data_IF_271473799360
#
_entry.id   IF_271473799360
#
_cell.length_a   1.000
_cell.length_b   1.000
_cell.length_c   1.000
_cell.angle_alpha   90.00
_cell.angle_beta   90.00
_cell.angle_gamma   90.00
#
_symmetry.space_group_name_H-M   'P 1'
#
loop_
_entity.id
_entity.type
_entity.pdbx_description
1 polymer ?
#
# COMPACT_ATOMS: atom_id res chain seq x y z
N UNK A 1 -8.75 36.83 -65.63
CA UNK A 1 -9.58 35.94 -64.76
C UNK A 1 -9.29 34.13 -64.89
N UNK A 2 -9.71 33.46 -63.64
CA UNK A 2 -8.92 32.32 -63.15
C UNK A 2 -9.23 31.36 -63.79
N UNK A 3 -8.36 30.42 -63.97
CA UNK A 3 -8.43 28.74 -64.17
C UNK A 3 -9.52 27.82 -62.71
N UNK A 4 -10.40 27.17 -63.50
CA UNK A 4 -10.76 26.41 -62.81
C UNK A 4 -10.15 25.00 -61.99
N UNK A 5 -9.98 25.29 -61.01
CA UNK A 5 -9.54 23.87 -59.96
C UNK A 5 -10.12 22.78 -59.93
N UNK A 6 -10.07 21.61 -60.93
CA UNK A 6 -10.50 20.16 -60.52
C UNK A 6 -9.95 19.69 -59.37
N UNK A 7 -10.46 19.28 -58.09
CA UNK A 7 -10.81 18.48 -56.88
C UNK A 7 -10.70 17.11 -57.50
N UNK A 8 -9.49 16.13 -57.73
CA UNK A 8 -9.81 14.90 -57.73
C UNK A 8 -9.98 14.23 -56.26
N UNK A 9 -11.20 13.65 -55.85
CA UNK A 9 -10.99 12.85 -54.93
C UNK A 9 -10.19 11.44 -54.83
N UNK A 10 -9.18 11.44 -54.09
CA UNK A 10 -8.59 10.22 -54.01
C UNK A 10 -9.33 9.43 -52.54
N UNK A 11 -9.65 8.30 -52.86
CA UNK A 11 -10.39 7.31 -51.85
C UNK A 11 -9.02 6.92 -51.03
N UNK A 12 -8.44 6.81 -49.95
CA UNK A 12 -7.17 6.40 -49.20
C UNK A 12 -8.18 5.60 -48.42
N UNK A 13 -8.39 4.23 -48.92
CA UNK A 13 -9.03 3.33 -47.86
C UNK A 13 -8.43 2.80 -46.78
N UNK A 14 -8.31 3.20 -45.42
CA UNK A 14 -7.12 2.19 -44.51
C UNK A 14 -8.26 1.21 -44.02
N UNK A 15 -7.21 0.49 -44.06
CA UNK A 15 -7.64 -0.95 -43.80
C UNK A 15 -6.88 -0.91 -41.71
N UNK A 16 -9.05 -0.95 -41.48
CA UNK A 16 -8.73 -1.37 -40.06
C UNK A 16 -8.04 -2.63 -39.74
N UNK A 17 -6.68 -3.08 -39.42
CA UNK A 17 -6.36 -4.57 -39.37
C UNK A 17 -7.49 -4.72 -37.40
N UNK A 18 -8.72 -5.39 -37.48
CA UNK A 18 -8.70 -6.09 -35.68
C UNK A 18 -7.25 -6.80 -35.49
N UNK A 19 -6.85 -6.27 -34.78
CA UNK A 19 -6.31 -7.42 -34.30
C UNK A 19 -6.84 -8.17 -32.83
N UNK A 20 -7.92 -9.14 -32.77
CA UNK A 20 -7.78 -9.81 -31.76
C UNK A 20 -6.80 -10.21 -31.16
N UNK A 21 -6.09 -9.55 -30.62
CA UNK A 21 -5.66 -10.29 -29.12
C UNK A 21 -6.23 -11.18 -27.92
N UNK A 22 -6.24 -12.10 -28.38
CA UNK A 22 -7.20 -13.57 -26.88
C UNK A 22 -6.15 -12.91 -26.17
N UNK A 23 -6.15 -12.16 -25.26
CA UNK A 23 -5.99 -11.73 -23.98
C UNK A 23 -6.29 -13.38 -23.13
N UNK A 24 -5.31 -13.77 -23.05
CA UNK A 24 -4.81 -15.25 -21.76
C UNK A 24 -4.73 -14.44 -20.69
N UNK A 25 -6.08 -14.13 -20.15
CA UNK A 25 -6.04 -13.63 -18.47
C UNK A 25 -5.00 -14.32 -17.55
N UNK A 26 -4.26 -14.33 -17.26
CA UNK A 26 -3.27 -14.99 -16.40
C UNK A 26 -3.48 -14.50 -15.20
N UNK A 27 -4.91 -15.28 -14.90
CA UNK A 27 -4.85 -15.43 -13.05
C UNK A 27 -4.20 -15.27 -12.09
N UNK A 28 -4.21 -15.18 -11.38
CA UNK A 28 -3.02 -14.97 -10.07
C UNK A 28 -3.23 -16.49 -9.86
N UNK A 29 -1.97 -17.01 -10.28
CA UNK A 29 -2.13 -18.97 -9.56
C UNK A 29 -2.55 -19.08 -8.32
N UNK A 30 -3.80 -19.67 -8.80
CA UNK A 30 -4.57 -19.97 -6.79
C UNK A 30 -4.07 -20.43 -6.19
N UNK A 31 -3.69 -20.05 -4.60
CA UNK A 31 -3.32 -20.79 -3.87
C UNK A 31 -4.14 -22.27 -3.75
N UNK A 32 -3.67 -23.75 -4.58
CA UNK A 32 -4.56 -24.32 -4.55
C UNK A 32 -4.47 -25.84 -3.28
N UNK A 33 -3.59 -25.26 -3.05
CA UNK A 33 -3.87 -25.98 -1.40
C UNK A 33 -3.98 -24.80 -0.25
N UNK A 34 -5.25 -25.24 0.13
CA UNK A 34 -5.86 -23.89 1.29
C UNK A 34 -5.03 -23.49 2.71
N UNK A 35 -3.48 -24.16 2.33
CA UNK A 35 -2.53 -23.53 3.23
C UNK A 35 -1.98 -22.72 3.50
N UNK A 36 -1.34 -21.73 4.58
CA UNK A 36 -0.75 -20.99 4.55
C UNK A 36 0.37 -20.91 4.37
N UNK A 37 1.10 -20.45 3.59
CA UNK A 37 2.69 -20.38 3.20
C UNK A 37 3.61 -20.58 4.81
N UNK A 38 5.05 -21.36 4.49
CA UNK A 38 5.39 -21.33 5.70
C UNK A 38 7.06 -20.49 5.59
N UNK A 39 7.70 -19.95 7.07
CA UNK A 39 8.60 -19.18 6.97
C UNK A 39 9.58 -19.43 8.26
N UNK A 40 11.12 -19.44 7.26
CA UNK A 40 11.49 -19.90 8.57
C UNK A 40 11.81 -18.64 9.63
N UNK A 41 12.38 -18.91 11.20
CA UNK A 41 12.31 -17.84 11.90
C UNK A 41 13.50 -17.10 11.86
N UNK A 42 13.24 -15.67 11.97
CA UNK A 42 13.76 -14.25 11.76
C UNK A 42 14.75 -14.56 13.13
N UNK A 43 15.84 -14.00 13.02
CA UNK A 43 17.18 -13.72 13.90
C UNK A 43 15.78 -13.00 14.91
N UNK A 44 17.11 -12.83 16.46
CA UNK A 44 16.56 -12.40 16.98
C UNK A 44 17.46 -11.04 17.12
N UNK A 45 16.39 -9.59 17.15
CA UNK A 45 17.16 -8.52 16.92
C UNK A 45 16.88 -7.73 18.45
N UNK A 46 17.81 -7.12 19.01
CA UNK A 46 17.90 -6.24 20.30
C UNK A 46 17.92 -5.09 20.17
N UNK A 47 17.43 -4.73 20.97
CA UNK A 47 17.90 -2.47 21.27
C UNK A 47 19.91 -2.20 21.68
N UNK A 48 19.83 -1.59 20.17
CA UNK A 48 21.18 -1.18 20.50
C UNK A 48 21.14 -0.55 21.64
N UNK A 49 22.44 -0.09 22.38
CA UNK A 49 23.04 0.40 23.37
C UNK A 49 22.31 2.24 23.58
N UNK A 50 22.18 2.65 22.65
CA UNK A 50 21.62 4.19 22.81
C UNK A 50 19.69 3.96 23.56
N UNK A 51 19.62 3.01 23.12
CA UNK A 51 17.88 2.78 23.53
C UNK A 51 17.85 2.29 25.04
N UNK A 52 18.57 1.77 25.40
CA UNK A 52 18.54 1.89 26.91
C UNK A 52 19.10 3.06 28.18
N UNK A 53 19.38 4.47 27.20
CA UNK A 53 19.72 5.42 27.98
C UNK A 53 18.08 6.72 27.92
N UNK A 54 17.21 6.02 27.50
CA UNK A 54 15.45 6.20 27.64
C UNK A 54 15.19 5.83 29.07
N UNK A 55 15.66 5.72 29.86
CA UNK A 55 15.00 4.94 31.30
C UNK A 55 13.70 5.34 32.23
N UNK A 56 13.50 6.71 31.33
CA UNK A 56 11.90 6.79 31.23
C UNK A 56 11.15 7.25 29.86
N UNK A 57 10.71 6.08 29.69
CA UNK A 57 9.82 5.90 28.43
C UNK A 57 10.60 5.82 26.83
N UNK A 58 10.92 5.42 26.67
CA UNK A 58 11.65 4.99 24.90
C UNK A 58 10.36 4.96 24.72
N UNK A 59 10.10 6.06 23.62
CA UNK A 59 8.58 6.01 22.86
C UNK A 59 8.21 4.29 22.05
N UNK A 60 7.32 3.97 22.45
CA UNK A 60 6.72 2.64 21.25
C UNK A 60 6.37 3.29 20.32
N UNK A 61 7.31 2.64 19.12
CA UNK A 61 6.79 2.75 17.95
C UNK A 61 5.62 2.03 17.48
N UNK A 62 4.71 2.78 17.20
CA UNK A 62 3.31 2.06 16.72
C UNK A 62 3.36 1.42 15.29
N UNK A 63 2.99 0.65 14.70
CA UNK A 63 3.22 0.33 13.07
C UNK A 63 1.80 -0.77 12.95
N UNK A 64 0.77 -0.23 11.81
CA UNK A 64 -0.18 -1.36 11.55
C UNK A 64 0.16 -1.64 9.86
N UNK A 65 -0.10 -3.10 9.75
CA UNK A 65 0.14 -3.58 8.57
C UNK A 65 -1.08 -4.61 8.79
N UNK A 66 -1.80 -4.36 7.16
CA UNK A 66 -2.77 -5.61 6.72
C UNK A 66 -2.27 -7.23 6.94
N UNK A 67 -2.80 -8.47 7.19
CA UNK A 67 -2.31 -9.42 6.95
C UNK A 67 -3.02 -10.51 6.34
N UNK A 68 -3.12 -10.40 5.05
CA UNK A 68 -3.94 -11.83 4.39
C UNK A 68 -2.75 -12.35 3.45
N UNK A 69 -2.90 -14.07 3.38
CA UNK A 69 -2.46 -15.26 2.75
C UNK A 69 -1.61 -14.79 1.56
N UNK A 70 -2.36 -13.68 0.48
CA UNK A 70 -1.97 -13.23 -0.48
C UNK A 70 -0.51 -12.45 -0.67
N UNK A 71 -0.62 -11.62 0.55
CA UNK A 71 0.53 -10.78 0.72
C UNK A 71 1.24 -11.20 1.45
N UNK A 72 1.06 -12.40 2.43
CA UNK A 72 1.46 -12.45 3.71
C UNK A 72 3.42 -12.44 3.52
N UNK A 73 3.58 -13.10 2.65
CA UNK A 73 5.28 -13.68 2.31
C UNK A 73 5.97 -11.86 1.84
N UNK A 74 5.36 -10.82 1.66
CA UNK A 74 5.23 -9.28 1.82
C UNK A 74 5.22 -8.99 3.18
N UNK A 75 4.29 -9.12 4.12
CA UNK A 75 4.14 -8.55 5.45
C UNK A 75 5.25 -9.20 5.98
N UNK A 76 5.46 -10.34 5.71
CA UNK A 76 6.78 -10.67 6.72
C UNK A 76 8.08 -9.89 6.18
N UNK A 77 8.20 -10.31 5.33
CA UNK A 77 9.49 -9.38 4.74
C UNK A 77 9.78 -7.83 5.21
N UNK A 78 8.36 -7.33 4.74
CA UNK A 78 8.16 -6.02 5.61
C UNK A 78 8.64 -5.90 7.39
N UNK A 79 7.74 -6.88 7.90
CA UNK A 79 8.65 -6.57 9.40
C UNK A 79 10.16 -7.12 9.38
N UNK A 80 10.69 -7.65 8.81
CA UNK A 80 11.68 -8.41 9.24
C UNK A 80 12.93 -7.51 8.96
N UNK A 81 12.32 -6.90 7.71
CA UNK A 81 12.99 -5.26 7.21
C UNK A 81 13.08 -4.18 8.51
N UNK A 82 12.22 -4.24 8.99
CA UNK A 82 11.74 -2.51 10.14
C UNK A 82 12.79 -3.19 11.11
N UNK A 83 12.48 -4.78 11.53
CA UNK A 83 13.34 -5.01 12.75
C UNK A 83 15.03 -5.49 12.65
N UNK A 84 15.23 -5.59 11.41
CA UNK A 84 16.84 -5.62 10.36
C UNK A 84 17.25 -4.23 10.94
N UNK A 85 16.54 -2.75 10.72
CA UNK A 85 16.94 -1.56 10.19
C UNK A 85 16.81 -0.42 11.50
N UNK A 86 15.69 -0.91 12.49
CA UNK A 86 15.46 -0.17 13.69
C UNK A 86 16.63 -0.25 14.53
N UNK A 87 17.35 0.68 14.99
CA UNK A 87 18.08 1.07 16.47
C UNK A 87 17.20 0.50 17.72
N UNK A 88 16.38 0.23 17.79
CA UNK A 88 15.53 0.22 18.93
C UNK A 88 14.62 -1.20 18.85
N UNK A 89 14.65 -2.15 18.10
CA UNK A 89 13.64 -3.08 17.23
C UNK A 89 12.76 -3.81 18.96
N UNK A 90 13.39 -3.75 19.96
CA UNK A 90 12.30 -4.39 20.83
C UNK A 90 11.23 -3.18 21.30
N UNK A 91 11.23 -1.68 21.25
CA UNK A 91 10.36 -0.52 21.51
C UNK A 91 9.20 -1.21 20.14
N UNK A 92 9.24 -1.21 19.00
CA UNK A 92 8.26 -1.37 17.53
C UNK A 92 7.53 -2.24 18.26
N UNK A 93 5.90 -1.96 17.96
CA UNK A 93 4.76 -2.96 18.20
C UNK A 93 4.18 -3.22 17.01
N UNK A 94 3.62 -3.95 16.62
CA UNK A 94 3.02 -4.14 14.92
C UNK A 94 1.71 -4.35 15.79
N UNK A 95 0.80 -3.93 15.12
CA UNK A 95 -0.76 -4.13 14.89
C UNK A 95 -1.06 -4.81 13.57
N UNK A 96 -1.54 -5.94 13.34
CA UNK A 96 -2.17 -6.82 12.29
C UNK A 96 -3.59 -6.38 12.57
N UNK A 97 -3.95 -6.35 11.36
CA UNK A 97 -5.73 -6.40 11.04
C UNK A 97 -5.69 -7.06 10.14
N UNK A 98 -6.57 -8.21 9.93
CA UNK A 98 -6.88 -9.27 9.36
C UNK A 98 -8.34 -9.99 9.62
N UNK A 99 -9.26 -10.33 8.69
CA UNK A 99 -10.58 -10.58 8.28
C UNK A 99 -10.49 -12.15 9.60
N UNK A 100 -11.59 -12.28 9.78
CA UNK A 100 -11.79 -13.72 10.54
C UNK A 100 -11.25 -14.93 10.30
N UNK A 101 -11.54 -15.48 9.31
CA UNK A 101 -11.53 -16.92 8.80
C UNK A 101 -10.25 -17.21 8.65
N UNK A 102 -9.05 -16.88 9.07
CA UNK A 102 -7.96 -17.44 9.25
C UNK A 102 -6.50 -16.52 10.26
N UNK A 103 -7.37 -15.90 11.02
CA UNK A 103 -6.81 -15.25 12.23
C UNK A 103 -6.17 -16.21 12.94
N UNK A 104 -6.31 -17.14 13.48
CA UNK A 104 -5.91 -18.54 14.32
C UNK A 104 -4.42 -18.42 13.28
N UNK A 105 -4.36 -19.31 12.35
CA UNK A 105 -3.03 -19.53 11.34
C UNK A 105 -2.34 -18.40 11.38
N UNK A 106 -2.55 -17.30 10.91
CA UNK A 106 -2.08 -15.98 10.72
C UNK A 106 -1.28 -15.81 12.06
N UNK A 107 -1.64 -15.89 13.31
CA UNK A 107 -1.14 -15.64 14.54
C UNK A 107 -0.10 -16.68 14.88
N UNK A 108 -0.15 -17.78 14.45
CA UNK A 108 0.86 -18.95 14.78
C UNK A 108 1.75 -18.57 13.78
N UNK A 109 1.56 -18.88 12.77
CA UNK A 109 2.74 -18.25 11.59
C UNK A 109 3.71 -17.28 11.96
N UNK A 110 3.17 -15.63 12.53
CA UNK A 110 3.92 -14.26 12.75
C UNK A 110 4.44 -15.20 14.37
N UNK A 111 3.89 -15.73 15.12
CA UNK A 111 4.33 -16.35 16.71
C UNK A 111 6.03 -17.01 16.30
N UNK A 112 5.69 -17.95 15.13
CA UNK A 112 6.78 -19.32 14.55
C UNK A 112 7.77 -18.25 13.99
N UNK A 113 7.46 -17.41 13.34
CA UNK A 113 8.59 -16.55 11.92
C UNK A 113 9.09 -15.23 13.39
N UNK A 114 8.62 -14.70 14.08
CA UNK A 114 9.00 -13.55 14.81
C UNK A 114 8.64 -13.98 16.81
N UNK A 115 9.66 -15.22 16.96
CA UNK A 115 9.18 -15.43 18.83
C UNK A 115 9.52 -14.42 19.69
N UNK A 116 9.91 -13.32 19.16
CA UNK A 116 10.40 -12.07 20.10
C UNK A 116 9.63 -10.74 19.57
N UNK A 117 8.75 -10.78 18.70
CA UNK A 117 8.32 -9.62 17.87
C UNK A 117 7.18 -9.49 19.11
N UNK A 118 6.74 -8.26 19.70
CA UNK A 118 5.71 -8.05 20.17
C UNK A 118 4.30 -7.06 19.41
N UNK A 119 3.19 -8.09 19.32
CA UNK A 119 2.37 -7.89 18.13
C UNK A 119 1.13 -7.89 18.72
N UNK A 120 0.06 -7.22 18.08
CA UNK A 120 -1.89 -7.83 18.22
C UNK A 120 -2.34 -8.06 16.92
N UNK A 121 -3.15 -8.64 17.13
CA UNK A 121 -3.95 -8.91 15.58
C UNK A 121 -5.22 -8.91 15.81
N UNK A 122 -6.31 -8.12 14.89
CA UNK A 122 -7.34 -7.88 15.34
C UNK A 122 -8.44 -7.70 14.54
N UNK A 123 -9.48 -8.08 14.67
CA UNK A 123 -10.37 -8.29 13.46
C UNK A 123 -10.86 -7.33 12.29
N UNK A 124 -10.99 -7.11 11.37
CA UNK A 124 -11.18 -6.47 10.69
C UNK A 124 -12.89 -7.10 9.80
N UNK A 125 -13.85 -6.57 10.22
CA UNK A 125 -15.33 -6.35 9.72
C UNK A 125 -15.23 -6.49 8.35
N UNK A 126 -15.27 -7.62 7.60
CA UNK A 126 -15.64 -6.71 6.27
C UNK A 126 -16.74 -6.46 5.90
N UNK A 127 -17.81 -6.14 6.21
CA UNK A 127 -19.38 -5.96 6.84
C UNK A 127 -19.64 -4.06 6.52
N UNK A 128 -18.38 -3.75 7.39
CA UNK A 128 -18.37 -2.10 7.12
C UNK A 128 -17.92 -1.63 5.86
N UNK A 129 -17.92 -2.47 5.39
CA UNK A 129 -17.11 -1.90 3.51
C UNK A 129 -17.79 -2.42 2.23
N UNK A 130 -18.26 -3.88 2.70
CA UNK A 130 -19.04 -4.50 1.75
C UNK A 130 -20.00 -3.73 0.86
N UNK A 131 -21.15 -3.30 1.51
CA UNK A 131 -22.15 -1.96 0.79
C UNK A 131 -21.62 -0.95 0.49
N UNK A 132 -20.01 -0.63 0.36
CA UNK A 132 -19.65 0.98 0.28
C UNK A 132 -18.64 0.20 -0.98
N UNK A 133 -18.39 -0.58 -1.02
CA UNK A 133 -17.14 -0.83 -2.07
C UNK A 133 -17.82 -1.26 -3.30
N UNK A 134 -17.58 0.29 -4.38
CA UNK A 134 -17.64 -0.17 -5.85
C UNK A 134 -16.71 -1.01 -6.66
N UNK A 135 -16.88 -1.87 -7.77
CA UNK A 135 -16.09 -2.29 -8.38
C UNK A 135 -14.65 -1.57 -9.02
N UNK A 136 -13.69 -2.08 -8.75
CA UNK A 136 -12.72 -1.04 -9.12
C UNK A 136 -12.23 -1.87 -10.97
N UNK A 137 -11.54 -1.22 -11.48
CA UNK A 137 -10.80 -2.17 -12.77
C UNK A 137 -9.85 -2.98 -12.13
N UNK A 138 -9.34 -2.88 -10.88
CA UNK A 138 -8.63 -4.23 -10.60
C UNK A 138 -9.40 -4.66 -9.21
N UNK A 139 -9.78 -5.99 -9.33
CA UNK A 139 -10.38 -6.63 -9.10
C UNK A 139 -10.10 -7.30 -7.51
N UNK A 140 -8.55 -6.85 -7.53
CA UNK A 140 -7.86 -6.89 -6.14
C UNK A 140 -8.38 -5.81 -5.25
N UNK A 141 -8.36 -4.53 -5.39
CA UNK A 141 -8.79 -3.29 -4.97
C UNK A 141 -9.95 -3.53 -4.25
N UNK A 142 -11.09 -4.55 -4.82
CA UNK A 142 -12.27 -4.84 -3.98
C UNK A 142 -12.48 -5.28 -2.94
N UNK A 143 -11.35 -5.97 -2.56
CA UNK A 143 -10.49 -6.83 -1.28
C UNK A 143 -11.27 -5.76 -0.21
N UNK A 144 -12.17 -6.25 0.92
CA UNK A 144 -12.73 -5.21 2.06
C UNK A 144 -11.25 -4.93 2.91
N UNK A 145 -9.79 -5.90 2.73
CA UNK A 145 -9.15 -5.41 3.82
C UNK A 145 -8.01 -4.21 3.43
N UNK A 146 -8.15 -3.45 2.06
CA UNK A 146 -7.82 -2.86 1.70
C UNK A 146 -7.96 -1.78 1.84
N UNK A 147 -9.49 -1.31 2.80
CA UNK A 147 -10.28 -0.40 3.06
C UNK A 147 -9.72 -0.69 4.68
N UNK A 148 -9.45 -1.04 5.32
CA UNK A 148 -9.03 -1.59 6.99
C UNK A 148 -7.92 -0.73 7.23
N UNK A 149 -7.42 0.43 6.79
CA UNK A 149 -6.94 1.63 7.02
C UNK A 149 -7.39 2.67 7.37
N UNK A 150 -8.65 2.70 7.00
CA UNK A 150 -9.38 3.97 7.27
C UNK A 150 -10.09 3.67 8.88
N UNK A 151 -10.16 2.69 9.56
CA UNK A 151 -10.72 2.10 10.34
C UNK A 151 -9.58 2.17 11.62
N UNK A 152 -8.49 2.61 11.00
CA UNK A 152 -7.48 1.87 12.04
C UNK A 152 -7.81 2.95 13.74
N UNK A 153 -8.11 4.01 13.44
CA UNK A 153 -8.22 4.18 15.01
C UNK A 153 -9.48 3.93 15.37
N UNK A 154 -10.88 3.48 14.80
CA UNK A 154 -11.54 2.76 15.43
C UNK A 154 -11.31 1.36 15.74
N UNK A 155 -10.33 0.74 15.19
CA UNK A 155 -10.40 -0.66 15.51
C UNK A 155 -9.25 -0.50 17.10
N UNK A 156 -8.25 0.57 17.04
CA UNK A 156 -7.01 0.38 17.65
C UNK A 156 -7.58 1.12 19.32
N UNK A 157 -6.94 0.30 20.26
CA UNK A 157 -7.06 0.73 21.61
C UNK A 157 -6.46 2.32 21.35
N UNK A 158 -7.68 3.33 22.19
CA UNK A 158 -7.99 4.79 22.55
C UNK A 158 -6.41 5.18 23.20
N UNK A 159 -5.51 4.20 23.63
CA UNK A 159 -4.32 5.38 23.93
C UNK A 159 -3.50 4.99 22.72
N UNK A 160 -3.32 4.02 21.58
CA UNK A 160 -2.87 4.24 20.70
C UNK A 160 -2.82 5.87 20.39
N UNK A 161 -2.35 6.86 20.13
CA UNK A 161 -2.63 8.14 19.91
C UNK A 161 -2.11 8.24 18.22
N UNK A 162 -0.58 7.72 18.08
CA UNK A 162 -0.06 7.84 16.94
C UNK A 162 0.40 6.70 16.16
N UNK A 163 -0.05 6.70 14.96
CA UNK A 163 0.60 5.17 13.84
C UNK A 163 1.47 5.10 12.61
N UNK A 164 2.65 4.68 12.35
CA UNK A 164 2.53 4.12 10.91
C UNK A 164 1.85 2.89 10.09
N UNK A 165 1.47 3.51 9.59
CA UNK A 165 0.23 2.25 8.52
C UNK A 165 1.66 2.25 7.43
N UNK A 166 2.08 1.18 7.05
CA UNK A 166 2.93 -0.17 6.31
C UNK A 166 1.35 -0.67 5.21
N UNK A 167 1.58 -1.13 3.92
CA UNK A 167 1.03 -2.06 2.78
C UNK A 167 2.58 -3.08 2.79
N UNK A 168 1.67 -3.99 2.57
CA UNK A 168 1.95 -5.23 2.70
C UNK A 168 3.24 -5.56 1.61
N UNK A 169 3.60 -5.16 0.66
CA UNK A 169 4.47 -5.17 -0.53
C UNK A 169 5.60 -3.77 -0.23
N UNK A 170 6.40 -3.81 0.77
CA UNK A 170 7.52 -2.89 1.12
C UNK A 170 8.52 -3.27 1.78
N UNK A 171 9.78 -2.60 1.95
CA UNK A 171 10.59 -3.18 2.49
C UNK A 171 11.24 -1.44 3.47
N UNK A 172 11.60 -1.91 4.63
CA UNK A 172 12.62 -0.61 4.94
C UNK A 172 14.13 -0.78 5.24
N UNK A 173 14.91 0.48 4.84
CA UNK A 173 16.42 0.36 5.10
C UNK A 173 17.16 1.30 5.45
N UNK A 174 16.39 1.79 6.49
CA UNK A 174 16.71 2.85 7.47
C UNK A 174 15.86 2.69 8.69
N UNK A 175 16.23 3.60 9.70
CA UNK A 175 15.87 3.32 11.15
C UNK A 175 14.47 3.98 10.95
N UNK A 176 13.33 3.03 11.16
CA UNK A 176 11.76 3.30 11.22
C UNK A 176 11.35 4.92 12.64
N UNK A 177 12.56 4.76 13.43
CA UNK A 177 11.68 5.87 14.57
C UNK A 177 12.39 7.10 13.96
N UNK A 178 13.20 7.89 12.74
CA UNK A 178 13.47 8.92 11.83
C UNK A 178 11.86 9.18 11.34
N UNK A 179 11.13 8.24 10.92
CA UNK A 179 9.57 8.20 10.13
C UNK A 179 8.36 8.89 11.15
N UNK A 180 8.64 7.64 12.01
CA UNK A 180 7.68 7.98 13.53
C UNK A 180 8.18 9.74 14.05
N UNK A 181 9.02 9.94 14.12
CA UNK A 181 9.63 11.47 14.93
C UNK A 181 9.25 12.69 13.78
N UNK A 182 8.84 12.09 12.82
CA UNK A 182 8.24 13.16 11.99
C UNK A 182 7.36 14.32 12.51
N UNK A 183 7.26 15.38 12.73
CA UNK A 183 6.17 16.26 12.81
C UNK A 183 5.17 16.01 12.55
N UNK A 184 3.83 16.37 12.41
CA UNK A 184 2.59 16.16 12.21
C UNK A 184 2.35 17.57 12.41
N UNK A 185 2.70 18.69 12.90
CA UNK A 185 2.08 19.77 13.27
C UNK A 185 0.76 20.18 13.69
N UNK A 186 -0.32 20.77 13.01
CA UNK A 186 -1.69 20.84 13.05
C UNK A 186 -2.34 19.63 11.78
N UNK A 187 -1.69 18.76 10.96
CA UNK A 187 -2.12 18.25 10.39
C UNK A 187 -2.29 16.85 10.91
N UNK A 188 -3.13 15.60 10.74
CA UNK A 188 -3.79 14.56 10.97
C UNK A 188 -2.90 13.53 10.20
N UNK A 189 -2.05 13.54 9.16
CA UNK A 189 -1.47 12.53 8.34
C UNK A 189 -0.15 13.40 7.48
N UNK A 190 0.77 12.33 7.74
CA UNK A 190 1.46 12.83 6.94
C UNK A 190 2.39 11.60 5.93
N UNK A 191 2.45 11.86 4.66
CA UNK A 191 2.67 11.09 3.28
C UNK A 191 3.65 11.64 2.46
N UNK A 192 4.46 11.36 2.00
CA UNK A 192 5.02 11.66 0.84
C UNK A 192 4.22 12.31 -0.50
N UNK A 193 4.32 13.41 -0.88
CA UNK A 193 3.06 14.12 -1.59
C UNK A 193 4.26 13.89 -3.49
N UNK A 194 3.23 13.49 -4.29
CA UNK A 194 3.99 13.60 -5.66
C UNK A 194 3.38 14.65 -6.56
N UNK A 195 2.85 15.72 -6.47
CA UNK A 195 2.53 16.87 -6.90
C UNK A 195 3.10 17.59 -8.30
N UNK A 196 3.73 16.29 -9.27
CA UNK A 196 3.90 16.50 -10.53
C UNK A 196 3.39 15.21 -10.99
N UNK A 197 2.36 14.32 -10.63
CA UNK A 197 1.23 13.28 -10.97
C UNK A 197 0.01 14.25 -11.27
N UNK A 198 -0.75 13.89 -12.24
CA UNK A 198 -1.90 15.08 -13.12
C UNK A 198 -2.94 14.19 -11.66
N UNK A 199 -2.97 15.28 -11.20
CA UNK A 199 -4.43 14.61 -9.83
C UNK A 199 -5.90 14.64 -10.52
N UNK A 200 -6.20 15.68 -11.75
CA UNK A 200 -6.82 15.10 -12.51
C UNK A 200 -7.17 13.71 -12.78
N UNK A 201 -6.25 12.59 -12.95
CA UNK A 201 -6.56 11.41 -13.34
C UNK A 201 -7.29 10.23 -12.48
N UNK A 202 -6.92 11.03 -10.76
CA UNK A 202 -7.69 10.13 -9.96
C UNK A 202 -9.04 10.01 -9.62
N UNK A 203 -9.81 11.14 -10.29
CA UNK A 203 -11.27 11.22 -10.46
C UNK A 203 -11.74 11.37 -11.84
N UNK A 204 -13.14 10.64 -11.97
CA UNK A 204 -14.23 10.62 -13.72
C UNK A 204 -14.25 12.31 -13.74
N UNK A 205 -14.76 12.06 -15.17
CA UNK A 205 -15.04 13.36 -15.46
C UNK A 205 -16.23 13.92 -15.09
N UNK A 206 -17.48 12.93 -14.57
CA UNK A 206 -18.42 12.92 -13.86
C UNK A 206 -17.79 13.56 -12.64
N UNK A 207 -17.12 13.73 -11.87
CA UNK A 207 -16.69 14.28 -10.58
C UNK A 207 -16.51 15.93 -10.99
N UNK A 208 -16.10 16.00 -12.02
CA UNK A 208 -15.04 17.36 -12.35
C UNK A 208 -16.14 18.28 -12.57
N UNK A 209 -16.73 17.62 -13.47
CA UNK A 209 -18.48 18.35 -13.78
C UNK A 209 -19.30 18.97 -12.76
N UNK A 210 -19.22 18.56 -11.77
CA UNK A 210 -19.58 18.56 -10.73
C UNK A 210 -19.53 19.46 -9.64
N UNK A 211 -20.18 20.78 -9.26
CA UNK A 211 -19.76 21.94 -8.87
C UNK A 211 -19.12 21.65 -7.51
N UNK A 212 -20.59 21.00 -7.03
CA UNK A 212 -20.23 20.29 -5.38
C UNK A 212 -19.11 19.25 -5.21
N UNK A 213 -18.78 18.57 -5.87
CA UNK A 213 -17.97 17.76 -5.67
C UNK A 213 -16.25 18.60 -5.72
N UNK A 214 -16.12 19.05 -7.26
CA UNK A 214 -14.78 19.74 -7.44
C UNK A 214 -14.90 20.95 -5.97
N UNK A 215 -15.79 21.19 -5.82
CA UNK A 215 -15.67 22.27 -4.35
C UNK A 215 -14.79 21.78 -3.21
N UNK A 216 -14.72 19.99 -2.93
CA UNK A 216 -13.65 19.71 -1.96
C UNK A 216 -12.43 19.99 -1.98
N UNK A 217 -11.70 20.38 -3.26
CA UNK A 217 -10.60 20.66 -3.01
C UNK A 217 -10.49 22.02 -3.45
N UNK A 218 -11.60 23.29 -3.00
CA UNK A 218 -11.07 24.48 -3.25
C UNK A 218 -10.62 25.06 -1.76
N UNK A 219 -9.48 25.45 -2.58
CA UNK A 219 -8.65 26.73 -1.39
C UNK A 219 -7.35 25.44 -1.17
N UNK A 220 -7.12 24.06 -1.73
CA UNK A 220 -6.27 23.43 -1.14
C UNK A 220 -5.16 22.98 -2.56
N UNK A 221 -3.86 23.23 -2.37
CA UNK A 221 -2.89 23.03 -3.10
C UNK A 221 -3.23 20.97 -3.22
N UNK A 222 -3.91 20.68 -3.61
CA UNK A 222 -3.97 19.15 -3.72
C UNK A 222 -3.02 18.48 -4.70
N UNK A 223 -2.66 17.15 -3.91
CA UNK A 223 -1.39 16.52 -4.70
C UNK A 223 -1.69 15.17 -4.59
N UNK A 224 -0.83 14.44 -5.22
CA UNK A 224 -1.52 12.78 -5.33
C UNK A 224 -0.40 12.50 -4.08
N UNK A 225 -0.68 11.47 -3.16
CA UNK A 225 0.40 11.04 -2.17
C UNK A 225 -0.41 9.53 -2.18
N UNK A 226 0.84 8.48 -2.15
CA UNK A 226 0.30 7.20 -1.85
C UNK A 226 0.07 6.77 -0.20
N UNK A 227 -1.09 6.07 -0.39
CA UNK A 227 -1.50 5.81 0.83
C UNK A 227 -1.13 4.08 1.63
N UNK A 228 0.24 3.74 1.15
CA UNK A 228 0.76 2.46 1.49
C UNK A 228 2.05 2.91 2.64
N UNK A 229 2.40 4.27 2.76
CA UNK A 229 3.43 4.47 3.97
C UNK A 229 2.68 6.26 4.41
N UNK A 230 2.36 6.02 5.50
CA UNK A 230 1.81 7.17 6.09
C UNK A 230 2.17 7.03 7.70
N UNK A 231 2.28 8.67 8.24
CA UNK A 231 2.22 8.59 10.50
C UNK A 231 0.80 9.03 10.14
N UNK A 232 -0.01 8.67 11.14
CA UNK A 232 -1.17 9.31 11.40
C UNK A 232 -0.79 9.68 12.82
N UNK A 233 -2.07 10.60 13.23
CA UNK A 233 -2.27 11.03 14.82
C UNK A 233 -3.92 10.32 14.65
N UNK A 234 -3.74 9.62 15.24
CA UNK A 234 -5.02 8.86 15.63
C UNK A 234 -5.99 9.32 16.67
N UNK A 235 -5.24 10.40 17.44
CA UNK A 235 -5.90 11.18 18.53
C UNK A 235 -6.60 12.05 17.79
N UNK A 236 -6.25 12.83 16.92
CA UNK A 236 -6.61 13.97 15.72
C UNK A 236 -7.89 13.15 15.26
N UNK A 237 -7.51 12.10 14.36
CA UNK A 237 -8.35 10.81 13.68
C UNK A 237 -9.57 10.70 14.07
N UNK A 238 -9.49 10.37 15.25
CA UNK A 238 -10.83 9.82 15.95
C UNK A 238 -11.63 11.50 16.41
N UNK A 239 -11.15 12.58 17.17
CA UNK A 239 -11.26 13.90 17.28
C UNK A 239 -12.43 14.22 15.80
N UNK A 240 -11.24 14.36 14.74
CA UNK A 240 -12.44 15.11 13.81
C UNK A 240 -12.97 14.11 13.13
N UNK A 241 -13.45 13.26 13.37
CA UNK A 241 -13.99 11.76 12.42
C UNK A 241 -13.97 11.31 11.62
N UNK A 242 -12.95 11.36 11.00
CA UNK A 242 -12.51 10.76 9.62
C UNK A 242 -12.63 9.84 9.06
N UNK A 243 -12.51 8.46 9.69
CA UNK A 243 -13.50 7.76 9.25
C UNK A 243 -14.64 7.77 8.88
N UNK A 244 -15.73 8.52 9.10
CA UNK A 244 -16.88 9.01 9.06
C UNK A 244 -16.76 9.51 7.60
N UNK A 245 -15.72 10.78 7.49
CA UNK A 245 -15.53 11.35 6.14
C UNK A 245 -15.54 11.00 4.85
N UNK A 246 -14.66 9.91 5.00
CA UNK A 246 -13.93 8.58 4.15
C UNK A 246 -15.20 7.50 4.22
N UNK A 247 -15.70 7.21 5.00
CA UNK A 247 -17.18 6.38 4.41
C UNK A 247 -18.34 7.41 3.84
N UNK A 248 -18.75 8.88 4.30
CA UNK A 248 -19.22 9.73 3.32
C UNK A 248 -19.08 9.48 1.80
N UNK A 249 -17.57 9.80 1.48
CA UNK A 249 -16.94 9.33 0.07
C UNK A 249 -17.25 8.02 -0.87
N UNK A 250 -17.40 7.22 0.16
CA UNK A 250 -17.60 5.56 -0.23
C UNK A 250 -18.90 5.33 -1.02
N UNK A 251 -19.89 6.08 0.11
CA UNK A 251 -21.55 6.09 -0.69
C UNK A 251 -21.62 7.25 -1.69
N UNK A 252 -20.90 8.21 -1.51
CA UNK A 252 -21.11 8.52 -2.78
C UNK A 252 -20.62 8.03 -4.55
N UNK A 253 -19.53 7.45 -3.94
CA UNK A 253 -18.76 6.49 -4.96
C UNK A 253 -19.93 5.41 -5.29
N UNK A 254 -20.23 4.90 -4.58
CA UNK A 254 -21.04 3.32 -4.73
C UNK A 254 -22.56 3.80 -5.71
N UNK A 255 -23.36 5.30 -5.42
CA UNK A 255 -23.96 5.83 -6.07
C UNK A 255 -23.77 6.56 -7.76
N UNK A 256 -22.41 7.58 -7.62
CA UNK A 256 -22.19 7.90 -8.76
C UNK A 256 -21.15 7.91 -9.77
N UNK A 257 -19.95 7.01 -9.21
CA UNK A 257 -19.14 6.39 -9.62
C UNK A 257 -18.22 7.61 -10.31
N UNK A 258 -17.50 7.71 -9.08
CA UNK A 258 -16.93 9.67 -9.38
C UNK A 258 -15.79 9.55 -9.37
N UNK A 259 -14.85 7.98 -8.92
CA UNK A 259 -13.36 7.34 -9.39
C UNK A 259 -13.65 6.31 -10.01
N UNK A 260 -12.48 5.44 -10.12
CA UNK A 260 -12.09 4.00 -10.73
C UNK A 260 -11.20 3.42 -9.73
N UNK A 261 -10.42 3.85 -8.85
CA UNK A 261 -9.50 3.24 -8.29
C UNK A 261 -10.36 2.45 -6.77
N UNK A 262 -9.50 1.56 -5.82
CA UNK A 262 -10.00 1.49 -4.37
C UNK A 262 -9.96 2.10 -3.83
N UNK A 263 -9.45 2.10 -2.33
CA UNK A 263 -9.48 2.51 -1.24
C UNK A 263 -8.43 4.27 -1.20
N UNK A 264 -7.84 4.10 -2.15
CA UNK A 264 -6.77 5.62 -2.26
C UNK A 264 -7.87 7.06 -2.96
N UNK A 265 -8.48 7.30 -3.87
CA UNK A 265 -9.52 8.20 -3.86
C UNK A 265 -10.26 8.66 -2.15
N UNK A 266 -10.96 8.18 -1.84
CA UNK A 266 -11.53 8.21 -0.35
C UNK A 266 -10.12 9.96 0.36
N UNK A 267 -9.14 8.81 0.53
CA UNK A 267 -8.36 10.01 1.22
C UNK A 267 -8.07 11.04 0.68
N UNK A 268 -7.64 10.72 -1.09
CA UNK A 268 -7.58 12.02 -1.36
C UNK A 268 -8.43 13.41 -1.72
N UNK A 269 -9.46 13.05 -1.14
CA UNK A 269 -11.01 13.25 -0.95
C UNK A 269 -10.80 14.49 0.10
N UNK A 270 -10.51 13.40 1.39
CA UNK A 270 -10.31 14.16 2.53
C UNK A 270 -9.12 14.56 3.28
N UNK A 271 -7.95 14.14 2.58
CA UNK A 271 -6.82 14.87 3.11
C UNK A 271 -5.76 15.81 1.66
N UNK A 272 -5.89 15.45 0.51
CA UNK A 272 -5.25 15.92 -0.26
C UNK A 272 -4.98 17.70 -0.36
N UNK A 273 -3.54 18.57 -0.24
CA UNK A 273 -3.37 19.56 0.19
C UNK A 273 -3.17 19.77 1.80
N UNK A 274 -3.53 18.75 2.91
CA UNK A 274 -3.70 18.56 4.15
C UNK A 274 -3.13 17.74 4.83
N UNK A 275 -2.16 16.91 4.38
CA UNK A 275 -0.82 15.86 4.34
C UNK A 275 0.07 16.78 5.27
N UNK A 276 0.52 16.36 6.24
CA UNK A 276 2.11 17.11 6.38
C UNK A 276 3.09 16.19 5.27
N UNK A 277 4.21 17.20 4.50
CA UNK A 277 5.54 16.69 4.12
C UNK A 277 5.82 15.92 4.42
N UNK A 278 5.78 14.64 4.11
CA UNK A 278 7.28 13.62 4.24
C UNK A 278 8.12 13.47 3.03
N UNK A 279 9.37 13.66 3.25
CA UNK A 279 10.66 13.33 2.45
C UNK A 279 10.15 12.14 1.44
N UNK A 280 10.46 11.76 0.19
CA UNK A 280 10.38 10.93 -0.78
C UNK A 280 10.93 9.29 -0.44
N UNK A 281 11.85 9.58 0.43
CA UNK A 281 12.56 9.01 0.75
C UNK A 281 12.23 7.72 1.45
N UNK A 282 10.48 7.58 2.42
CA UNK A 282 10.47 6.93 2.78
C UNK A 282 9.34 6.57 2.20
N UNK A 283 8.86 6.70 0.85
CA UNK A 283 8.26 6.00 -0.40
C UNK A 283 8.74 5.92 -1.84
N UNK A 284 9.64 5.11 -1.91
CA UNK A 284 9.91 4.33 -3.21
C UNK A 284 8.98 3.76 -4.02
N UNK A 285 7.91 4.51 -4.40
CA UNK A 285 6.63 3.68 -4.54
C UNK A 285 7.15 3.26 -6.06
N UNK A 286 6.15 2.39 -6.35
CA UNK A 286 5.85 2.11 -7.93
C UNK A 286 6.53 1.30 -8.52
N UNK A 287 7.52 0.25 -7.46
CA UNK A 287 8.51 -1.08 -7.98
C UNK A 287 7.63 -2.20 -8.28
N UNK A 288 6.35 -2.25 -8.55
CA UNK A 288 5.58 -3.19 -8.76
C UNK A 288 5.04 -3.15 -10.11
N UNK A 289 6.29 -2.40 -10.82
CA UNK A 289 5.68 -1.60 -12.46
C UNK A 289 4.23 -1.26 -13.09
N UNK A 290 4.89 -0.47 -13.99
CA UNK A 290 3.56 0.17 -14.94
C UNK A 290 2.02 -0.72 -14.44
N UNK A 291 1.28 0.09 -14.80
CA UNK A 291 0.30 -0.31 -14.35
C UNK A 291 -0.60 -1.13 -15.94
N UNK A 292 0.18 -1.06 -16.89
CA UNK A 292 0.06 -1.32 -18.37
C UNK A 292 0.68 -2.59 -18.88
N UNK A 293 1.83 -2.35 -18.84
CA UNK A 293 3.12 -2.77 -19.72
C UNK A 293 4.17 -3.98 -18.50
N UNK A 294 3.46 -3.29 -17.52
CA UNK A 294 4.49 -4.33 -16.75
C UNK A 294 5.88 -3.95 -16.32
N UNK A 295 6.29 -3.11 -16.98
CA UNK A 295 7.81 -2.18 -17.00
C UNK A 295 8.02 -2.45 -15.75
N UNK A 296 9.46 -2.59 -15.49
CA UNK A 296 10.48 -2.14 -14.24
C UNK A 296 10.51 -1.03 -14.14
N UNK A 297 10.47 0.07 -12.68
CA UNK A 297 10.36 1.22 -12.88
C UNK A 297 11.90 1.37 -12.08
N UNK A 298 12.68 2.34 -12.03
CA UNK A 298 13.68 3.03 -11.34
C UNK A 298 13.02 3.76 -10.20
N UNK A 299 14.09 3.65 -8.97
CA UNK A 299 14.13 4.43 -7.94
C UNK A 299 13.59 6.22 -8.75
N UNK A 300 12.93 6.80 -7.56
CA UNK A 300 13.09 8.36 -7.50
C UNK A 300 14.10 9.11 -7.30
N UNK A 301 14.78 10.05 -7.75
CA UNK A 301 16.13 11.33 -7.43
C UNK A 301 16.17 10.75 -5.91
N UNK A 302 17.22 11.21 -5.34
CA UNK A 302 17.52 11.49 -4.18
C UNK A 302 17.83 9.99 -2.76
N UNK A 303 17.95 9.86 -1.29
CA UNK A 303 18.26 9.17 -0.71
C UNK A 303 16.80 8.03 -0.65
N UNK A 304 17.30 7.19 -0.22
CA UNK A 304 16.42 5.83 -0.19
C UNK A 304 16.22 5.96 1.40
N UNK A 305 14.91 5.19 2.13
CA UNK A 305 14.81 4.77 3.11
C UNK A 305 14.11 3.61 3.04
N UNK A 306 12.76 3.21 2.16
CA UNK A 306 12.08 2.68 1.87
C UNK A 306 11.31 2.17 0.35
N UNK A 307 11.53 1.27 0.09
CA UNK A 307 11.29 0.31 -0.76
C UNK A 307 10.03 0.12 -1.29
N UNK A 308 8.99 0.26 -1.68
CA UNK A 308 7.58 -0.14 -2.08
C UNK A 308 6.94 -0.24 -3.48
N UNK A 309 6.88 -1.88 -3.44
CA UNK A 309 6.65 -2.74 -4.39
C UNK A 309 5.06 -2.22 -4.78
N UNK A 310 4.50 -0.68 -4.29
CA UNK A 310 3.22 -0.66 -4.77
C UNK A 310 2.80 -0.79 -6.84
N UNK A 311 1.76 -1.95 -6.71
CA UNK A 311 1.21 -1.88 -8.26
C UNK A 311 1.08 -3.69 -8.24
N UNK A 312 1.11 -4.01 -9.38
CA UNK A 312 1.07 -5.18 -10.10
C UNK A 312 2.06 -6.42 -9.83
N UNK A 313 3.10 -6.01 -10.04
CA UNK A 313 4.08 -6.90 -9.62
C UNK A 313 5.01 -6.90 -7.95
N UNK A 314 4.42 -8.07 -7.36
CA UNK A 314 5.47 -8.37 -6.72
C UNK A 314 6.34 -8.84 -6.94
N UNK A 315 7.43 -8.63 -5.97
CA UNK A 315 8.85 -9.44 -5.72
C UNK A 315 9.03 -10.56 -5.99
N UNK A 316 8.57 -11.44 -5.16
CA UNK A 316 8.60 -12.72 -4.23
C UNK A 316 8.01 -13.12 -5.61
N UNK A 317 6.95 -12.91 -6.20
CA UNK A 317 6.37 -13.44 -7.91
C UNK A 317 7.37 -13.59 -8.59
N UNK A 318 7.66 -12.14 -9.22
CA UNK A 318 8.86 -12.25 -10.02
C UNK A 318 9.77 -12.65 -10.05
N UNK A 319 10.41 -13.24 -8.63
CA UNK A 319 11.84 -14.02 -8.31
C UNK A 319 11.16 -15.46 -8.69
N UNK A 320 10.11 -15.94 -8.02
CA UNK A 320 9.73 -17.08 -8.54
C UNK A 320 9.70 -17.78 -9.95
N UNK A 321 8.62 -16.91 -10.64
CA UNK A 321 8.71 -17.03 -12.05
C UNK A 321 10.28 -16.80 -12.64
N UNK A 322 11.34 -16.16 -12.01
CA UNK A 322 12.29 -16.35 -13.05
C UNK A 322 12.25 -15.11 -13.72
N UNK A 323 11.70 -14.19 -13.62
CA UNK A 323 11.31 -12.75 -14.16
C UNK A 323 11.51 -11.51 -12.95
N UNK A 324 13.13 -11.54 -12.82
CA UNK A 324 13.16 -10.26 -11.69
C UNK A 324 12.96 -9.05 -12.22
N UNK A 325 13.05 -7.96 -11.73
CA UNK A 325 12.91 -6.60 -12.00
C UNK A 325 14.18 -6.82 -10.98
N UNK A 326 14.95 -5.75 -11.76
CA UNK A 326 16.60 -5.14 -11.06
C UNK A 326 16.82 -4.90 -9.69
N UNK A 327 15.68 -4.56 -9.05
CA UNK A 327 15.34 -3.96 -7.79
C UNK A 327 14.87 -4.80 -7.17
N UNK A 328 14.19 -6.12 -7.44
CA UNK A 328 13.41 -7.12 -6.77
C UNK A 328 14.92 -7.84 -5.84
N UNK A 329 16.01 -7.64 -6.35
CA UNK A 329 17.42 -8.40 -5.51
C UNK A 329 17.49 -7.77 -4.10
N UNK A 330 16.69 -6.73 -4.00
CA UNK A 330 16.83 -5.78 -2.86
C UNK A 330 15.86 -6.44 -1.77
N UNK A 331 14.84 -6.49 -2.48
CA UNK A 331 13.70 -7.26 -1.48
C UNK A 331 14.27 -8.88 -0.97
N UNK A 332 14.75 -9.95 -2.26
CA UNK A 332 15.57 -11.25 -1.46
C UNK A 332 16.21 -11.63 0.08
N UNK A 333 17.02 -10.15 0.14
CA UNK A 333 17.55 -10.68 1.58
C UNK A 333 16.51 -10.80 2.45
N UNK A 334 14.94 -10.41 2.49
CA UNK A 334 13.74 -10.48 3.63
C UNK A 334 13.18 -11.24 3.49
N UNK A 335 13.85 -12.07 2.53
CA UNK A 335 12.82 -13.23 1.83
C UNK A 335 12.83 -14.70 3.17
N UNK A 336 11.66 -14.78 4.21
CA UNK A 336 11.96 -15.82 4.94
C UNK A 336 11.13 -17.09 4.28
N UNK A 337 10.62 -16.70 3.36
CA UNK A 337 10.00 -17.94 2.89
C UNK A 337 10.58 -19.48 2.68
N UNK A 338 9.86 -20.41 3.26
CA UNK A 338 10.65 -21.66 3.08
C UNK A 338 9.68 -22.26 1.87
N UNK A 339 10.79 -22.12 0.85
CA UNK A 339 10.62 -23.32 -0.84
C UNK A 339 10.14 -24.90 0.18
N UNK A 340 9.20 -25.21 -0.83
CA UNK A 340 8.98 -26.74 -0.43
C UNK A 340 10.25 -27.39 -1.01
N UNK A 341 11.40 -27.68 -0.43
CA UNK A 341 12.73 -28.34 -0.95
C UNK A 341 11.70 -29.50 -2.03
N UNK A 342 11.59 -29.21 -3.30
CA UNK A 342 11.61 -30.66 -4.14
C UNK A 342 12.47 -31.32 -3.63
N UNK A 343 12.35 -32.95 -3.08
CA UNK A 343 13.11 -33.75 -3.43
C UNK A 343 14.11 -33.98 -4.08
N UNK A 344 14.95 -33.47 -4.28
CA UNK A 344 16.34 -33.63 -5.25
C UNK A 344 17.15 -34.16 -4.44
N UNK A 345 17.02 -35.63 -4.51
CA UNK A 345 18.13 -36.47 -3.54
C UNK A 345 19.26 -35.96 -4.10
N UNK A 346 20.67 -35.74 -3.16
CA UNK A 346 21.96 -35.95 -3.85
C UNK A 346 21.93 -37.49 -3.85
N UNK A 347 22.26 -37.79 -5.09
CA UNK A 347 22.50 -39.30 -6.01
C UNK A 347 23.65 -39.24 -6.07
#
# INVERSE_FOLDING_TARGET
MPPTLTFTLTHTISLVLLFFFAHAAHSPATVISGELPTFREAPAFRNGRECQKRVHGGSVIHIAMTLDATYLRGSVAGVFSVLQHASCPENVVFHFIATTHRRPELRRIITTTFPYLTFHLYHFDANLVRGKISYSIRRALDQPLNYARMYLADILPANVRRIIYFDSDLIVVDDVAKLWSIDLHARVLGAPEYCHANFTNYFTHRFWSSPSYAASFKGREACYFNTGVMVIDLWKWREGRYTEKLENWMRIQKRNRIYELGSLPPFLLVFAGEVERVEHRWNQHGLGGDNLEGLCRDLHPGPVSLLHWSGKGKPWLRIDSKKPCPLDSLWAPYDLFRHSSSLFSDS
#
